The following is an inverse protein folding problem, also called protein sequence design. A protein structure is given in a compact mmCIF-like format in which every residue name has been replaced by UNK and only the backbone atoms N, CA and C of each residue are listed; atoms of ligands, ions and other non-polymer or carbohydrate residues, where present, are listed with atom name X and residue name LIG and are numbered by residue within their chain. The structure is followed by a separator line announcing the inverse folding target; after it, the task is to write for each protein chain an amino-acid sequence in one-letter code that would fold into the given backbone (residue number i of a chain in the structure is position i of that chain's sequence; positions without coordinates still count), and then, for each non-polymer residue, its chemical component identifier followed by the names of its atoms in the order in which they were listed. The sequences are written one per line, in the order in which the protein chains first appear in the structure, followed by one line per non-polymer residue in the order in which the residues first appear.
data_IF_504822771706
#
_entry.id   IF_504822771706
#
_cell.length_a   1.000
_cell.length_b   1.000
_cell.length_c   1.000
_cell.angle_alpha   90.00
_cell.angle_beta   90.00
_cell.angle_gamma   90.00
#
_symmetry.space_group_name_H-M   'P 1'
#
loop_
_entity.id
_entity.type
_entity.pdbx_description
1 polymer ?
#
# COMPACT_ATOMS: atom_id res chain seq x y z
N UNK A 1 51.93 9.09 -35.67
CA UNK A 1 51.29 8.83 -34.47
C UNK A 1 50.82 8.95 -32.98
N UNK A 2 51.61 9.99 -32.75
CA UNK A 2 50.80 10.61 -31.11
C UNK A 2 49.27 11.35 -31.64
N UNK A 3 48.83 11.67 -32.92
CA UNK A 3 47.67 12.68 -33.03
C UNK A 3 46.44 11.74 -33.34
N UNK A 4 47.08 10.65 -33.88
CA UNK A 4 45.46 10.00 -34.18
C UNK A 4 45.14 9.15 -32.72
N UNK A 5 46.11 8.94 -31.85
CA UNK A 5 45.36 8.61 -29.95
C UNK A 5 44.67 9.50 -29.66
N UNK A 6 45.12 10.68 -29.58
CA UNK A 6 44.28 11.87 -28.86
C UNK A 6 42.59 11.75 -29.35
N UNK A 7 42.25 11.50 -30.59
CA UNK A 7 41.03 11.60 -31.31
C UNK A 7 40.24 10.65 -30.87
N UNK A 8 40.70 9.42 -30.87
CA UNK A 8 40.07 8.09 -30.43
C UNK A 8 39.73 7.99 -29.07
N UNK A 9 40.43 9.04 -28.03
CA UNK A 9 40.59 9.04 -26.46
C UNK A 9 39.02 9.67 -26.43
N UNK A 10 39.03 11.44 -27.11
CA UNK A 10 38.10 12.05 -26.72
C UNK A 10 36.37 11.52 -27.54
N UNK A 11 36.70 10.80 -28.87
CA UNK A 11 35.62 9.96 -29.35
C UNK A 11 35.00 9.02 -28.32
N UNK A 12 35.63 8.12 -27.52
CA UNK A 12 35.51 7.29 -26.40
C UNK A 12 34.98 7.45 -24.77
N UNK A 13 35.50 8.79 -24.93
CA UNK A 13 34.90 9.39 -23.58
C UNK A 13 33.05 9.94 -24.37
N UNK A 14 32.93 10.68 -25.17
CA UNK A 14 31.70 11.30 -25.27
C UNK A 14 30.95 10.54 -25.70
N UNK A 15 31.25 8.92 -25.66
CA UNK A 15 30.78 7.98 -25.68
C UNK A 15 30.13 7.45 -24.61
N UNK A 16 30.99 7.34 -23.24
CA UNK A 16 30.58 7.08 -22.17
C UNK A 16 29.57 7.86 -21.07
N UNK A 17 29.38 9.16 -21.85
CA UNK A 17 28.68 10.22 -20.79
C UNK A 17 27.37 9.92 -21.54
N UNK A 18 27.26 9.55 -23.00
CA UNK A 18 25.67 9.55 -23.19
C UNK A 18 24.57 8.58 -22.62
N UNK A 19 24.46 7.82 -21.95
CA UNK A 19 24.55 6.67 -21.20
C UNK A 19 23.66 6.62 -20.23
N UNK A 20 23.78 8.26 -19.47
CA UNK A 20 22.78 8.11 -17.93
C UNK A 20 21.71 9.37 -18.15
N UNK A 21 21.27 9.65 -19.24
CA UNK A 21 19.89 10.70 -19.11
C UNK A 21 18.82 9.42 -19.78
N UNK A 22 18.64 7.95 -19.50
CA UNK A 22 17.47 7.82 -19.28
C UNK A 22 16.07 8.27 -18.70
N UNK A 23 15.40 9.39 -19.08
CA UNK A 23 14.40 9.94 -18.05
C UNK A 23 13.94 8.13 -17.98
N UNK A 24 13.74 8.21 -16.14
CA UNK A 24 12.62 7.18 -15.86
C UNK A 24 11.04 8.04 -16.01
N UNK A 25 10.55 7.55 -17.12
CA UNK A 25 9.65 8.07 -17.88
C UNK A 25 8.46 7.11 -16.89
N UNK A 26 7.79 7.68 -15.40
CA UNK A 26 7.13 7.43 -15.15
C UNK A 26 5.91 6.72 -15.32
N UNK A 27 6.01 5.44 -15.30
CA UNK A 27 4.68 4.36 -16.03
C UNK A 27 3.32 5.00 -15.67
N UNK A 28 3.04 6.03 -16.25
CA UNK A 28 1.37 5.99 -15.82
C UNK A 28 0.63 4.92 -16.52
N UNK A 29 0.40 4.29 -15.96
CA UNK A 29 -0.40 3.17 -16.67
C UNK A 29 -2.16 3.63 -16.05
N UNK A 30 -2.49 3.76 -17.49
CA UNK A 30 -3.69 4.44 -17.26
C UNK A 30 -4.63 3.32 -17.70
N UNK A 31 -5.72 3.10 -16.74
CA UNK A 31 -6.88 1.87 -16.90
C UNK A 31 -7.41 2.12 -18.23
N UNK A 32 -6.84 1.85 -19.03
CA UNK A 32 -7.70 2.10 -20.65
C UNK A 32 -8.26 0.83 -20.86
N UNK A 33 -9.69 -0.19 -20.23
CA UNK A 33 -9.89 -0.69 -20.50
C UNK A 33 -11.19 -1.21 -19.71
N UNK A 34 -12.43 -1.84 -19.80
CA UNK A 34 -13.65 -2.03 -19.43
C UNK A 34 -13.47 -3.08 -18.40
N UNK A 35 -12.22 -3.83 -17.78
CA UNK A 35 -12.14 -4.37 -16.80
C UNK A 35 -10.76 -4.22 -16.13
N UNK A 36 -10.25 -3.20 -16.75
CA UNK A 36 -9.11 -2.89 -15.29
C UNK A 36 -8.64 -2.25 -14.36
N UNK A 37 -8.14 -2.52 -13.40
CA UNK A 37 -7.97 -2.07 -11.96
C UNK A 37 -6.69 -1.99 -11.78
N UNK A 38 -6.03 -0.82 -11.60
CA UNK A 38 -4.62 -0.71 -11.20
C UNK A 38 -4.58 -0.42 -9.56
N UNK A 39 -3.75 -0.85 -8.92
CA UNK A 39 -3.31 -0.71 -7.45
C UNK A 39 -1.88 -0.38 -7.37
N UNK A 40 -2.20 1.20 -6.65
CA UNK A 40 -0.52 1.50 -6.55
C UNK A 40 -0.45 1.11 -4.83
N UNK A 41 0.49 0.11 -4.35
CA UNK A 41 1.37 0.79 -3.00
C UNK A 41 2.33 1.49 -3.55
N UNK A 42 2.06 2.62 -2.46
CA UNK A 42 2.66 3.64 -3.17
C UNK A 42 4.01 4.13 -2.34
N UNK A 43 5.19 4.67 -2.27
CA UNK A 43 6.27 4.65 -1.50
C UNK A 43 6.18 5.59 -0.65
N UNK A 44 5.47 5.83 0.65
CA UNK A 44 5.72 7.05 1.51
C UNK A 44 6.27 6.85 2.64
N UNK A 45 7.75 6.18 2.28
CA UNK A 45 9.11 5.63 3.67
C UNK A 45 7.94 4.89 4.84
N UNK A 46 8.07 5.39 5.88
CA UNK A 46 7.54 4.53 6.88
C UNK A 46 5.76 5.23 6.30
N UNK A 47 5.00 3.95 6.41
CA UNK A 47 3.73 4.22 6.53
C UNK A 47 2.66 3.14 5.64
N UNK A 48 1.68 3.62 5.38
CA UNK A 48 0.77 2.96 4.56
C UNK A 48 -0.09 3.96 3.09
N UNK A 49 0.02 3.84 2.21
CA UNK A 49 -0.64 4.43 0.98
C UNK A 49 -1.25 3.69 0.04
N UNK A 50 -2.12 3.32 -0.27
CA UNK A 50 -2.98 2.73 -1.63
C UNK A 50 -3.81 3.52 -2.45
N UNK A 51 -3.23 3.82 -3.83
CA UNK A 51 -4.22 4.65 -4.72
C UNK A 51 -4.95 3.17 -5.74
N UNK A 52 -6.64 2.89 -5.74
CA UNK A 52 -7.04 2.05 -6.69
C UNK A 52 -7.64 2.58 -7.26
N UNK A 53 -7.28 2.51 -9.09
CA UNK A 53 -8.11 2.96 -9.90
C UNK A 53 -8.65 2.10 -10.80
N UNK A 54 -10.10 1.89 -11.13
CA UNK A 54 -10.74 1.22 -11.74
C UNK A 54 -12.11 1.99 -12.55
N UNK A 55 -12.84 1.82 -13.69
CA UNK A 55 -13.61 1.99 -14.13
C UNK A 55 -13.63 3.98 -14.20
N UNK A 56 -12.72 4.57 -14.31
CA UNK A 56 -12.70 6.23 -13.84
C UNK A 56 -13.17 6.14 -12.73
N UNK A 57 -12.91 5.66 -11.37
CA UNK A 57 -13.09 5.84 -9.94
C UNK A 57 -11.71 5.61 -9.30
N UNK A 58 -11.82 6.32 -8.10
CA UNK A 58 -10.51 6.27 -7.57
C UNK A 58 -10.77 5.97 -5.87
N UNK A 59 -10.16 4.82 -5.30
CA UNK A 59 -10.13 4.59 -4.24
C UNK A 59 -8.68 5.41 -3.68
N UNK A 60 -8.45 6.07 -2.25
CA UNK A 60 -6.98 6.21 -1.50
C UNK A 60 -7.71 5.25 -0.52
N UNK A 61 -6.76 4.33 -0.08
CA UNK A 61 -6.83 3.30 1.13
C UNK A 61 -5.47 3.90 1.69
N UNK A 62 -5.24 4.90 2.85
CA UNK A 62 -4.35 5.57 4.09
C UNK A 62 -3.73 6.17 2.58
N UNK A 63 -2.98 7.35 3.30
CA UNK A 63 -1.83 8.49 2.93
C UNK A 63 -0.71 8.52 3.44
N UNK A 64 0.18 8.11 4.09
CA UNK A 64 1.15 7.34 5.05
C UNK A 64 0.91 8.96 5.64
N UNK A 65 2.14 9.12 6.58
CA UNK A 65 2.32 10.14 7.61
C UNK A 65 1.89 11.95 6.75
N UNK A 66 2.36 12.98 7.54
CA UNK A 66 2.12 14.23 7.38
C UNK A 66 2.94 15.05 6.57
N UNK A 67 4.42 14.13 6.43
CA UNK A 67 5.82 14.54 5.95
C UNK A 67 5.65 14.39 5.10
N UNK A 68 4.96 13.30 4.50
CA UNK A 68 4.88 12.66 2.97
C UNK A 68 3.54 13.31 2.52
N UNK A 69 2.71 14.32 2.54
CA UNK A 69 1.54 14.80 2.11
C UNK A 69 1.85 15.14 0.61
N UNK A 70 2.74 16.36 0.49
CA UNK A 70 2.99 16.67 -0.74
C UNK A 70 3.40 15.70 -2.16
N UNK A 71 4.07 14.58 -1.28
CA UNK A 71 4.00 13.54 -2.25
C UNK A 71 2.90 12.87 -2.59
N UNK A 72 2.32 12.74 -1.60
CA UNK A 72 0.58 11.79 -1.98
C UNK A 72 -0.23 13.02 -3.24
N UNK A 73 -0.51 14.32 -2.65
CA UNK A 73 -1.11 15.02 -3.40
C UNK A 73 -0.60 14.77 -4.77
N UNK A 74 1.07 15.31 -4.84
CA UNK A 74 1.78 15.27 -6.15
C UNK A 74 1.53 13.82 -7.13
N UNK A 75 1.44 13.26 -6.33
CA UNK A 75 1.07 11.59 -7.00
C UNK A 75 -0.39 11.26 -7.50
N UNK A 76 -1.32 11.61 -6.79
CA UNK A 76 -2.74 11.58 -7.44
C UNK A 76 -2.70 12.42 -8.72
N UNK A 77 -1.83 13.80 -7.95
CA UNK A 77 -2.00 14.40 -9.69
C UNK A 77 -1.46 13.75 -10.74
N UNK A 78 -0.65 13.58 -10.78
CA UNK A 78 0.44 12.32 -11.45
C UNK A 78 -0.32 11.28 -12.41
N UNK A 79 -1.22 11.12 -11.50
CA UNK A 79 -2.09 9.68 -12.02
C UNK A 79 -3.49 10.04 -12.25
N UNK A 80 -3.63 11.60 -12.68
CA UNK A 80 -5.02 12.16 -13.32
C UNK A 80 -6.32 11.40 -12.12
N UNK A 81 -5.53 12.06 -11.13
CA UNK A 81 -7.20 11.90 -10.19
C UNK A 81 -7.36 13.04 -10.02
N UNK A 82 -8.84 13.61 -10.10
CA UNK A 82 -9.20 14.59 -9.87
C UNK A 82 -10.79 14.47 -8.47
N UNK A 83 -11.11 13.49 -8.76
CA UNK A 83 -12.13 13.00 -7.18
C UNK A 83 -11.68 11.19 -6.66
N UNK A 84 -11.78 11.70 -5.50
CA UNK A 84 -11.42 10.40 -4.87
C UNK A 84 -12.99 9.71 -4.21
N UNK A 85 -13.51 8.92 -4.89
CA UNK A 85 -14.56 8.09 -4.64
C UNK A 85 -14.74 7.46 -3.27
N UNK A 86 -13.72 6.98 -2.79
CA UNK A 86 -13.92 6.18 -1.46
C UNK A 86 -12.25 6.77 -1.12
N UNK A 87 -12.11 7.54 0.27
CA UNK A 87 -11.23 7.72 1.18
C UNK A 87 -11.50 6.69 2.30
N UNK A 88 -10.56 5.77 2.69
CA UNK A 88 -10.55 4.90 3.79
C UNK A 88 -9.70 5.59 5.00
N UNK A 89 -9.90 5.72 5.97
CA UNK A 89 -8.35 5.37 7.07
C UNK A 89 -8.94 4.10 7.50
N UNK A 90 -7.37 3.30 7.80
CA UNK A 90 -7.62 1.86 8.30
C UNK A 90 -7.62 2.10 9.57
N UNK A 91 -6.55 2.90 10.24
CA UNK A 91 -6.90 3.19 11.46
C UNK A 91 -6.72 5.27 11.61
N UNK A 92 -6.53 5.41 12.57
CA UNK A 92 -6.22 6.96 13.56
C UNK A 92 -4.93 7.47 13.60
N UNK A 93 -3.35 6.09 13.63
CA UNK A 93 -2.32 6.47 13.00
C UNK A 93 -1.51 7.47 12.48
N UNK A 94 -0.71 8.12 12.79
CA UNK A 94 -0.43 9.04 11.77
C UNK A 94 0.24 8.84 10.56
N UNK A 95 1.08 7.50 10.06
CA UNK A 95 1.63 6.93 9.44
C UNK A 95 0.42 6.55 8.49
N UNK A 96 -0.78 6.54 8.76
CA UNK A 96 -1.89 6.12 7.78
C UNK A 96 -2.80 7.59 7.63
N UNK A 97 -3.11 8.30 8.61
CA UNK A 97 -4.36 9.67 7.85
C UNK A 97 -3.64 10.47 7.86
N UNK A 98 -1.90 10.50 8.08
CA UNK A 98 -1.05 12.17 8.07
C UNK A 98 -1.66 13.12 6.47
N UNK A 99 -1.42 12.36 5.57
CA UNK A 99 -1.30 12.45 4.01
C UNK A 99 -2.82 12.54 3.65
N UNK A 100 -4.11 11.96 4.59
CA UNK A 100 -5.31 11.99 4.39
C UNK A 100 -5.68 13.40 4.20
N UNK A 101 -5.54 14.19 5.54
CA UNK A 101 -5.92 15.42 5.50
C UNK A 101 -6.02 16.24 4.58
N UNK A 102 -4.45 16.24 3.89
CA UNK A 102 -4.26 17.68 3.45
C UNK A 102 -4.88 16.80 1.55
N UNK A 103 -5.34 15.53 1.15
CA UNK A 103 -5.72 15.18 0.10
C UNK A 103 -7.49 15.58 0.58
N UNK A 104 -8.35 15.79 1.83
CA UNK A 104 -9.41 16.36 1.36
C UNK A 104 -9.51 17.75 1.21
N UNK A 105 -8.55 18.50 1.54
CA UNK A 105 -8.62 19.84 1.08
C UNK A 105 -8.15 20.09 -0.69
N UNK A 106 -7.27 19.04 -1.15
CA UNK A 106 -6.81 19.24 -2.44
C UNK A 106 -7.49 18.71 -3.58
N UNK A 107 -8.44 17.63 -3.01
CA UNK A 107 -9.56 16.83 -4.10
C UNK A 107 -10.81 16.95 -4.13
N UNK A 108 -11.50 16.92 -4.30
CA UNK A 108 -13.07 16.46 -4.63
C UNK A 108 -13.17 15.03 -3.96
N UNK A 109 -13.19 14.79 -2.85
CA UNK A 109 -13.73 13.50 -1.88
C UNK A 109 -15.61 13.15 -1.60
N UNK A 110 -15.53 11.82 -2.18
CA UNK A 110 -17.45 11.72 -2.24
C UNK A 110 -17.61 10.83 -1.13
N UNK A 111 -16.88 9.97 -0.46
CA UNK A 111 -17.31 9.05 0.97
C UNK A 111 -15.57 8.83 1.52
N UNK A 112 -16.06 9.31 2.82
CA UNK A 112 -15.07 8.73 3.99
C UNK A 112 -15.09 7.79 4.82
N UNK A 113 -14.73 6.73 4.90
CA UNK A 113 -14.46 5.82 5.75
C UNK A 113 -13.50 5.33 6.35
N UNK A 114 -13.76 4.75 7.70
CA UNK A 114 -12.79 4.85 9.07
C UNK A 114 -13.74 4.07 10.12
N UNK A 115 -12.91 3.03 11.05
CA UNK A 115 -13.45 2.25 11.75
C UNK A 115 -14.03 3.74 13.13
N UNK A 116 -15.03 2.75 13.98
CA UNK A 116 -15.78 3.87 14.82
C UNK A 116 -15.08 3.21 16.11
N UNK A 117 -14.56 4.74 16.50
CA UNK A 117 -13.68 4.75 17.52
C UNK A 117 -13.13 6.31 17.75
N UNK A 118 -12.80 6.58 18.96
CA UNK A 118 -12.74 7.74 19.16
C UNK A 118 -10.77 7.33 19.31
N UNK A 119 -10.23 8.28 18.76
CA UNK A 119 -8.38 8.45 18.71
C UNK A 119 -8.07 9.84 19.12
N UNK A 120 -7.17 9.85 20.04
CA UNK A 120 -7.02 11.22 21.21
C UNK A 120 -6.16 12.22 20.77
N UNK A 121 -5.53 12.04 19.01
CA UNK A 121 -4.15 12.56 18.69
C UNK A 121 -5.38 13.85 17.94
N UNK A 122 -3.91 14.93 18.18
CA UNK A 122 -4.76 16.13 17.64
C UNK A 122 -4.78 16.14 15.98
N UNK A 123 -4.48 15.33 15.07
CA UNK A 123 -4.42 14.44 13.81
C UNK A 123 -5.74 13.82 13.54
N UNK A 124 -5.97 13.08 14.41
CA UNK A 124 -7.53 12.42 14.51
C UNK A 124 -8.19 13.82 14.65
N UNK A 125 -8.50 14.47 15.43
CA UNK A 125 -9.44 15.64 15.40
C UNK A 125 -9.50 16.88 14.46
N UNK A 126 -8.00 16.74 13.76
CA UNK A 126 -7.54 17.70 12.27
C UNK A 126 -8.57 16.63 11.13
N UNK A 127 -8.15 15.56 11.10
CA UNK A 127 -9.07 14.70 9.68
C UNK A 127 -10.52 15.06 10.44
N UNK A 128 -11.29 15.01 10.91
CA UNK A 128 -12.68 14.87 11.66
C UNK A 128 -12.67 16.24 11.21
N UNK A 129 -12.39 17.10 11.72
CA UNK A 129 -12.81 18.57 11.48
C UNK A 129 -12.41 18.95 10.39
N UNK A 130 -11.73 18.73 9.33
CA UNK A 130 -11.16 18.93 7.97
C UNK A 130 -12.68 18.49 7.11
N UNK A 131 -12.36 16.79 7.28
CA UNK A 131 -14.13 16.00 6.54
C UNK A 131 -15.22 16.75 6.77
N UNK A 132 -15.67 17.24 8.16
CA UNK A 132 -16.58 18.53 8.22
C UNK A 132 -16.69 19.72 8.26
N UNK A 133 -15.70 19.97 8.07
CA UNK A 133 -15.12 21.61 7.34
C UNK A 133 -15.63 21.69 5.65
N UNK A 134 -15.25 20.66 4.97
CA UNK A 134 -16.04 19.84 3.39
C UNK A 134 -17.07 19.74 2.92
N UNK A 135 -18.12 19.67 4.33
CA UNK A 135 -19.08 19.11 4.23
C UNK A 135 -19.66 17.40 4.41
N UNK A 136 -18.16 16.63 4.49
CA UNK A 136 -18.14 15.68 4.40
C UNK A 136 -18.30 14.84 5.83
N UNK A 137 -18.90 13.34 5.61
CA UNK A 137 -19.44 12.60 7.06
C UNK A 137 -18.37 11.42 6.83
N UNK A 138 -17.71 11.16 7.91
CA UNK A 138 -17.24 9.57 8.04
C UNK A 138 -18.09 9.32 8.28
N UNK A 139 -18.13 8.23 8.02
CA UNK A 139 -18.87 6.60 7.40
C UNK A 139 -18.04 5.33 8.14
N UNK A 140 -19.07 4.92 8.94
CA UNK A 140 -18.28 4.02 9.57
C UNK A 140 -18.65 2.06 9.46
N UNK A 141 -18.71 1.57 8.04
CA UNK A 141 -19.29 0.74 7.21
C UNK A 141 -18.67 -0.90 8.09
N UNK A 142 -19.52 -1.65 8.10
CA UNK A 142 -20.08 -2.59 8.98
C UNK A 142 -19.28 -4.07 8.31
N UNK A 143 -18.78 -5.11 8.75
CA UNK A 143 -18.19 -6.29 8.48
C UNK A 143 -19.17 -7.08 8.11
N UNK A 144 -18.91 -7.39 6.37
CA UNK A 144 -19.78 -7.95 5.55
C UNK A 144 -19.92 -7.22 4.66
N UNK A 145 -20.48 -5.46 4.69
CA UNK A 145 -20.82 -4.55 3.65
C UNK A 145 -19.94 -4.76 2.63
N UNK A 146 -20.47 -4.28 0.99
CA UNK A 146 -20.04 -4.52 0.31
C UNK A 146 -20.22 -3.33 -0.52
N UNK A 147 -19.51 -3.19 -1.31
CA UNK A 147 -19.50 -1.85 -2.17
C UNK A 147 -19.30 -2.00 -4.04
N UNK A 148 -20.05 -1.58 -4.73
CA UNK A 148 -19.52 -1.30 -5.80
C UNK A 148 -18.22 -0.59 -6.40
N UNK A 149 -17.22 -0.71 -6.70
CA UNK A 149 -16.16 0.06 -7.60
C UNK A 149 -15.28 -0.07 -8.51
N UNK A 150 -15.75 0.70 -9.87
CA UNK A 150 -14.91 0.44 -10.98
C UNK A 150 -15.45 -0.62 -11.67
N UNK A 151 -14.77 -1.43 -11.77
CA UNK A 151 -15.04 -2.87 -12.70
C UNK A 151 -15.51 -3.91 -11.66
N UNK A 152 -15.14 -4.02 -10.21
CA UNK A 152 -15.27 -4.45 -8.93
C UNK A 152 -16.07 -4.40 -7.89
N UNK A 153 -15.78 -4.39 -7.09
CA UNK A 153 -15.88 -4.15 -5.33
C UNK A 153 -15.49 -4.51 -4.25
N UNK A 154 -15.14 -3.88 -3.47
CA UNK A 154 -14.87 -4.09 -1.70
C UNK A 154 -15.88 -4.29 -0.79
N UNK A 155 -15.03 -5.47 -0.07
CA UNK A 155 -16.22 -6.04 1.15
C UNK A 155 -14.88 -5.65 2.56
N UNK A 156 -16.35 -5.07 2.93
CA UNK A 156 -15.28 -5.23 4.53
C UNK A 156 -15.13 -6.26 5.39
N UNK A 157 -14.13 -6.40 5.71
CA UNK A 157 -13.89 -7.80 6.41
C UNK A 157 -13.48 -7.73 7.93
N UNK A 158 -12.68 -6.59 8.71
CA UNK A 158 -12.70 -5.85 9.93
C UNK A 158 -13.12 -4.16 9.92
N UNK A 159 -12.93 -3.92 11.03
CA UNK A 159 -12.75 -4.36 12.74
C UNK A 159 -14.35 -5.20 12.99
N UNK A 160 -14.19 -6.48 13.43
CA UNK A 160 -15.41 -6.99 13.81
C UNK A 160 -16.02 -6.56 15.52
N UNK A 161 -15.17 -5.59 16.14
CA UNK A 161 -15.38 -4.84 17.66
C UNK A 161 -13.99 -3.77 17.68
N UNK A 162 -14.61 -3.05 18.47
CA UNK A 162 -13.60 -2.08 18.91
C UNK A 162 -12.58 -2.77 19.88
N UNK A 163 -11.10 -2.87 19.50
CA UNK A 163 -10.12 -2.85 20.94
C UNK A 163 -9.54 -1.68 20.66
N UNK A 164 -8.75 -1.87 22.15
CA UNK A 164 -8.20 -0.88 22.93
C UNK A 164 -6.90 -0.45 22.13
N UNK A 165 -6.49 -1.61 21.62
CA UNK A 165 -5.29 -1.66 20.49
C UNK A 165 -5.31 -0.84 19.28
N UNK A 166 -4.87 0.57 18.91
CA UNK A 166 -6.02 0.96 17.68
C UNK A 166 -5.37 0.35 16.48
N UNK A 167 -4.30 -0.60 16.49
CA UNK A 167 -4.46 -1.26 15.10
C UNK A 167 -5.02 -2.48 15.23
N UNK A 168 -5.72 -3.28 15.99
CA UNK A 168 -6.74 -4.15 15.61
C UNK A 168 -8.29 -3.65 15.33
N UNK A 169 -8.26 -2.01 15.30
CA UNK A 169 -9.29 -1.70 14.79
C UNK A 169 -9.28 -0.94 13.05
N UNK A 170 -8.08 -1.80 12.67
CA UNK A 170 -7.98 -1.43 11.40
C UNK A 170 -9.33 -1.71 10.19
N UNK A 171 -9.39 -0.75 9.65
CA UNK A 171 -10.91 -0.91 8.69
C UNK A 171 -10.26 -1.85 7.28
N UNK A 172 -10.32 -3.73 7.70
CA UNK A 172 -9.69 -4.32 6.61
C UNK A 172 -10.51 -4.84 5.58
N UNK A 173 -10.10 -4.81 4.10
CA UNK A 173 -10.93 -4.56 3.00
C UNK A 173 -10.31 -6.02 2.09
N UNK A 174 -11.25 -6.34 1.36
CA UNK A 174 -11.04 -7.02 0.30
C UNK A 174 -11.58 -6.59 -0.55
N UNK A 175 -10.77 -6.53 -1.47
CA UNK A 175 -11.09 -5.17 -3.11
C UNK A 175 -11.42 -7.22 -4.27
N UNK A 176 -12.29 -6.57 -5.28
CA UNK A 176 -12.25 -7.78 -5.88
C UNK A 176 -12.40 -7.21 -7.75
N UNK A 177 -11.94 -8.04 -8.51
CA UNK A 177 -11.69 -7.49 -9.80
C UNK A 177 -11.66 -9.00 -10.52
N UNK A 178 -13.19 -9.15 -11.14
CA UNK A 178 -13.39 -10.61 -11.84
C UNK A 178 -12.43 -11.55 -10.74
N UNK A 179 -11.93 -12.05 -11.21
CA UNK A 179 -11.80 -13.44 -10.44
C UNK A 179 -10.13 -12.94 -9.82
N UNK A 180 -9.79 -11.50 -9.92
CA UNK A 180 -8.41 -11.63 -8.93
C UNK A 180 -9.24 -10.54 -7.49
N UNK A 181 -8.19 -10.82 -6.77
CA UNK A 181 -8.26 -10.36 -5.23
C UNK A 181 -7.27 -9.70 -4.55
N UNK A 182 -7.48 -8.40 -3.75
CA UNK A 182 -6.73 -7.57 -2.61
C UNK A 182 -6.77 -7.82 -1.81
N UNK A 183 -6.31 -7.64 -0.64
CA UNK A 183 -6.90 -7.80 1.14
C UNK A 183 -5.57 -6.73 1.36
N UNK A 184 -6.17 -5.63 1.95
CA UNK A 184 -5.24 -4.14 2.60
C UNK A 184 -6.43 -4.27 4.00
N UNK A 185 -4.77 -4.49 4.65
CA UNK A 185 -4.81 -4.74 6.13
C UNK A 185 -4.71 -3.82 7.20
N UNK A 186 -4.66 -2.73 6.78
CA UNK A 186 -3.83 -1.68 7.63
C UNK A 186 -3.02 -2.18 8.54
N UNK A 187 -2.64 -1.78 9.80
CA UNK A 187 -1.73 -2.12 10.46
C UNK A 187 -2.67 -3.58 11.88
N UNK A 188 -3.48 -4.18 10.85
CA UNK A 188 -4.25 -5.34 11.96
C UNK A 188 -3.12 -6.41 12.49
N UNK A 189 -3.47 -6.55 13.76
CA UNK A 189 -2.26 -7.67 14.19
C UNK A 189 -3.28 -9.04 14.63
N UNK A 190 -2.78 -10.08 15.50
CA UNK A 190 -3.02 -11.53 15.33
C UNK A 190 -4.52 -11.46 16.04
N UNK A 191 -4.91 -10.33 17.13
CA UNK A 191 -6.17 -10.05 17.40
C UNK A 191 -7.15 -10.30 16.40
N UNK A 192 -7.14 -9.34 15.48
CA UNK A 192 -7.76 -8.98 14.17
C UNK A 192 -7.58 -9.66 13.03
N UNK A 193 -6.84 -10.16 12.81
CA UNK A 193 -6.75 -11.66 12.02
C UNK A 193 -7.36 -12.96 12.34
N UNK A 194 -7.23 -12.94 13.83
CA UNK A 194 -7.95 -14.15 14.08
C UNK A 194 -9.16 -13.75 14.19
N UNK A 195 -10.29 -12.76 14.68
CA UNK A 195 -11.65 -12.21 14.81
C UNK A 195 -12.07 -12.50 12.95
N UNK A 196 -11.21 -12.21 12.22
CA UNK A 196 -11.66 -12.13 10.50
C UNK A 196 -11.64 -13.77 10.36
N UNK A 197 -10.80 -14.61 10.85
CA UNK A 197 -10.86 -16.18 10.58
C UNK A 197 -12.19 -16.73 10.92
N UNK A 198 -12.39 -16.32 11.90
CA UNK A 198 -13.74 -16.69 13.36
C UNK A 198 -15.18 -16.16 12.21
N UNK A 199 -14.88 -15.07 11.54
CA UNK A 199 -16.09 -14.94 10.82
C UNK A 199 -16.59 -16.10 9.77
N UNK A 200 -15.61 -17.05 9.29
CA UNK A 200 -15.72 -17.70 8.39
C UNK A 200 -15.70 -17.04 6.78
N UNK A 201 -15.87 -15.66 6.57
CA UNK A 201 -15.60 -15.39 5.43
C UNK A 201 -14.81 -15.82 4.59
N UNK A 202 -14.63 -15.71 3.17
CA UNK A 202 -14.05 -15.84 2.18
C UNK A 202 -12.39 -14.89 1.99
N UNK A 203 -11.38 -15.46 2.97
CA UNK A 203 -10.04 -14.53 3.32
C UNK A 203 -9.23 -14.86 2.25
N UNK A 204 -9.48 -15.78 1.17
CA UNK A 204 -8.38 -15.95 -0.11
C UNK A 204 -8.25 -15.10 -1.19
N UNK A 205 -7.24 -14.82 -1.30
CA UNK A 205 -6.55 -13.46 -2.45
C UNK A 205 -5.11 -13.80 -2.87
N UNK A 206 -5.49 -13.24 -3.86
CA UNK A 206 -4.05 -12.93 -4.78
C UNK A 206 -3.01 -12.41 -4.60
N UNK A 207 -3.49 -11.14 -3.74
CA UNK A 207 -2.59 -10.36 -3.34
C UNK A 207 -2.66 -9.81 -1.60
N UNK A 208 -1.91 -9.71 -1.27
CA UNK A 208 -2.34 -9.17 0.07
C UNK A 208 -0.91 -8.17 0.39
N UNK A 209 -1.82 -7.31 0.96
CA UNK A 209 -1.02 -6.09 1.70
C UNK A 209 -0.66 -6.38 3.31
N UNK A 210 0.91 -6.47 3.13
CA UNK A 210 1.30 -7.00 5.00
C UNK A 210 1.03 -6.28 5.97
N UNK A 211 0.48 -6.57 7.13
CA UNK A 211 -0.15 -5.77 7.72
C UNK A 211 0.95 -5.44 8.53
N UNK A 212 0.70 -4.16 9.09
CA UNK A 212 1.30 -3.17 9.94
C UNK A 212 3.33 -3.27 9.37
N UNK A 213 3.38 -3.00 8.06
CA UNK A 213 4.51 -2.98 7.46
C UNK A 213 5.58 -4.13 7.50
N UNK A 214 4.75 -5.30 8.14
CA UNK A 214 5.42 -6.14 8.40
C UNK A 214 6.36 -6.43 9.74
N UNK A 215 5.71 -5.74 10.63
CA UNK A 215 5.73 -6.35 11.64
C UNK A 215 5.02 -7.70 12.51
N UNK A 216 5.88 -8.09 13.37
CA UNK A 216 5.93 -9.60 14.02
C UNK A 216 4.68 -9.71 14.06
N UNK A 217 3.93 -8.84 15.29
CA UNK A 217 2.12 -9.00 15.60
C UNK A 217 1.37 -9.06 14.47
N UNK A 218 1.91 -9.18 13.54
CA UNK A 218 0.75 -9.12 12.07
C UNK A 218 1.01 -10.42 11.03
N UNK A 219 0.55 -10.45 10.25
CA UNK A 219 0.19 -11.52 8.94
C UNK A 219 1.10 -13.09 9.80
N UNK A 220 -0.05 -13.35 10.52
CA UNK A 220 0.63 -14.65 11.53
C UNK A 220 0.17 -15.54 10.42
N UNK A 221 0.84 -16.97 10.85
CA UNK A 221 0.86 -18.17 10.29
C UNK A 221 -0.53 -18.37 9.81
N UNK A 222 -1.73 -18.60 10.70
CA UNK A 222 -3.07 -19.04 10.53
C UNK A 222 -3.60 -18.12 9.60
N UNK A 223 -3.56 -16.71 9.52
CA UNK A 223 -3.82 -15.54 8.88
C UNK A 223 -3.45 -15.99 7.36
N UNK A 224 -2.19 -16.15 6.86
CA UNK A 224 -1.55 -16.57 5.25
C UNK A 224 -2.09 -17.90 5.47
N UNK A 225 -2.22 -18.92 6.28
CA UNK A 225 -3.02 -19.78 5.72
C UNK A 225 -4.30 -19.80 4.96
N UNK A 226 -5.27 -18.81 5.93
CA UNK A 226 -6.76 -18.58 5.69
C UNK A 226 -6.55 -17.57 4.39
N UNK A 227 -5.38 -16.49 4.30
CA UNK A 227 -5.55 -15.85 2.66
C UNK A 227 -4.86 -16.30 1.79
N UNK A 228 -3.89 -17.23 1.65
CA UNK A 228 -3.19 -17.78 0.89
C UNK A 228 -2.91 -17.23 -0.07
N UNK A 229 -2.10 -15.90 0.09
CA UNK A 229 -1.43 -15.24 -1.12
C UNK A 229 -0.73 -15.90 -2.17
N UNK A 230 -0.74 -15.41 -3.23
CA UNK A 230 -0.10 -15.50 -4.39
C UNK A 230 0.78 -14.21 -4.00
N UNK A 231 0.36 -13.24 -3.56
CA UNK A 231 2.31 -12.38 -3.99
C UNK A 231 1.64 -11.77 -2.40
N UNK A 232 2.57 -11.18 -1.90
CA UNK A 232 2.90 -10.10 -0.69
C UNK A 232 3.51 -8.78 -0.75
N UNK A 233 2.90 -7.52 -0.88
CA UNK A 233 3.42 -6.37 -0.56
C UNK A 233 3.39 -5.94 0.82
N UNK A 234 4.91 -5.16 0.91
CA UNK A 234 5.11 -4.74 2.17
C UNK A 234 5.43 -3.05 1.70
N UNK A 235 4.67 -2.20 2.60
CA UNK A 235 4.89 -1.00 2.69
C UNK A 235 5.37 -0.50 4.02
N UNK A 236 6.68 -0.26 3.81
CA UNK A 236 7.77 0.22 4.99
C UNK A 236 8.61 1.19 4.45
N UNK A 237 9.58 1.80 5.25
CA UNK A 237 10.44 2.76 5.25
C UNK A 237 12.33 2.47 5.25
N UNK A 238 12.58 2.63 4.28
CA UNK A 238 14.32 2.69 4.44
C UNK A 238 14.64 3.40 6.36
N UNK A 239 15.22 2.35 6.78
CA UNK A 239 16.19 2.70 7.62
C UNK A 239 14.74 3.09 8.81
N UNK A 240 13.79 2.29 9.03
CA UNK A 240 12.77 3.12 10.16
C UNK A 240 12.99 2.48 11.30
N UNK A 241 12.44 3.15 11.90
CA UNK A 241 13.07 3.15 13.42
C UNK A 241 12.05 2.04 14.25
N UNK A 242 11.42 1.22 13.74
CA UNK A 242 10.71 -0.40 14.06
C UNK A 242 11.15 -0.79 13.72
N UNK A 243 12.45 -1.19 12.66
CA UNK A 243 13.14 -2.49 11.92
C UNK A 243 11.96 -2.84 11.16
N UNK A 244 11.33 -2.55 10.63
CA UNK A 244 10.28 -3.11 9.96
C UNK A 244 11.08 -3.42 8.36
N UNK A 245 10.29 -4.47 7.79
CA UNK A 245 9.48 -5.44 7.90
C UNK A 245 10.14 -6.47 9.18
N UNK A 246 9.76 -7.02 9.84
CA UNK A 246 10.38 -8.06 11.15
C UNK A 246 10.79 -9.47 10.64
N UNK A 247 12.16 -9.70 10.96
CA UNK A 247 12.43 -11.57 10.95
C UNK A 247 11.45 -12.22 10.67
N UNK A 248 10.64 -12.59 11.62
CA UNK A 248 9.53 -13.39 11.56
C UNK A 248 8.70 -12.91 10.93
N UNK A 249 8.19 -11.91 10.61
CA UNK A 249 7.09 -12.39 9.10
C UNK A 249 7.71 -12.32 8.05
N UNK A 250 9.30 -12.09 7.99
CA UNK A 250 9.58 -12.39 6.37
C UNK A 250 9.83 -13.80 6.62
N UNK A 251 10.36 -14.37 7.53
CA UNK A 251 10.49 -15.99 8.03
C UNK A 251 9.34 -16.79 7.19
N UNK A 252 7.98 -16.18 7.76
CA UNK A 252 6.77 -16.76 7.33
C UNK A 252 6.43 -16.88 5.99
N UNK A 253 6.74 -15.48 5.56
CA UNK A 253 6.39 -15.25 4.21
C UNK A 253 7.36 -16.16 2.68
N UNK A 254 8.70 -16.41 4.10
CA UNK A 254 9.81 -16.88 3.07
C UNK A 254 9.38 -18.55 2.85
N UNK A 255 8.84 -19.11 4.19
CA UNK A 255 8.81 -20.39 4.12
C UNK A 255 7.71 -21.16 4.18
N UNK A 256 6.58 -19.95 3.73
CA UNK A 256 5.42 -20.50 2.45
C UNK A 256 5.93 -20.11 0.94
N UNK A 257 6.95 -19.78 0.56
CA UNK A 257 7.61 -19.49 -0.84
C UNK A 257 6.61 -18.09 -1.19
N UNK A 258 6.00 -17.28 -0.68
CA UNK A 258 5.25 -16.44 -0.92
C UNK A 258 5.92 -15.24 -1.60
N UNK A 259 6.28 -14.80 -3.54
CA UNK A 259 6.79 -13.69 -3.34
C UNK A 259 6.95 -12.31 -2.80
N UNK A 260 7.55 -11.54 -2.60
CA UNK A 260 7.40 -10.66 -2.10
C UNK A 260 7.86 -9.42 -2.71
N UNK A 261 7.11 -8.15 -2.70
CA UNK A 261 7.32 -6.95 -3.02
C UNK A 261 7.73 -6.06 -2.10
N UNK A 262 8.82 -4.89 -1.89
CA UNK A 262 8.78 -4.36 -1.02
C UNK A 262 9.31 -2.49 -1.34
N UNK A 263 8.30 -1.41 -0.69
CA UNK A 263 8.53 -0.51 -0.93
C UNK A 263 10.28 0.22 -0.95
N UNK A 264 10.53 0.28 0.41
CA UNK A 264 11.78 0.41 0.48
C UNK A 264 13.08 -0.61 -0.46
N UNK A 265 12.83 -1.12 -1.01
CA UNK A 265 13.59 -1.73 -2.13
C UNK A 265 13.24 -1.25 -3.29
N UNK A 266 12.39 -1.04 -3.61
CA UNK A 266 11.57 -1.13 -5.14
C UNK A 266 11.00 0.36 -5.61
N UNK A 267 10.49 1.45 -4.46
CA UNK A 267 9.47 2.39 -4.62
C UNK A 267 8.21 2.11 -4.72
N UNK A 268 7.49 2.84 -5.80
CA UNK A 268 6.30 2.52 -5.82
C UNK A 268 5.70 1.61 -7.03
N UNK A 269 5.13 0.32 -5.62
CA UNK A 269 4.98 -0.73 -6.78
C UNK A 269 3.33 -0.87 -7.69
N UNK A 270 3.16 -1.52 -8.47
CA UNK A 270 2.21 -1.21 -9.23
C UNK A 270 1.51 -2.57 -9.62
N UNK A 271 0.54 -3.00 -9.49
CA UNK A 271 -0.21 -4.13 -9.70
C UNK A 271 -1.34 -3.56 -10.64
N UNK A 272 -1.92 -4.60 -11.87
CA UNK A 272 -2.77 -3.96 -13.16
C UNK A 272 -3.81 -5.97 -12.95
N UNK A 273 -4.72 -5.56 -12.53
CA UNK A 273 -5.55 -6.88 -12.74
C UNK A 273 -6.24 -6.82 -13.96
N UNK A 274 -6.63 -7.44 -14.77
CA UNK A 274 -7.89 -7.52 -16.02
C UNK A 274 -8.93 -8.15 -16.03
N UNK A 275 -8.92 -8.97 -14.62
CA UNK A 275 -10.27 -9.28 -14.21
C UNK A 275 -9.65 -10.68 -14.45
N UNK A 276 -9.09 -11.34 -14.54
CA UNK A 276 -8.33 -12.67 -14.35
C UNK A 276 -6.92 -13.05 -14.30
N UNK A 277 -5.67 -11.78 -14.67
CA UNK A 277 -4.23 -11.71 -14.66
C UNK A 277 -4.41 -11.01 -13.90
N UNK A 278 -3.12 -10.66 -13.04
CA UNK A 278 -2.25 -9.55 -12.30
C UNK A 278 -0.93 -9.44 -13.30
N UNK A 279 -0.58 -8.35 -14.04
CA UNK A 279 0.59 -7.51 -14.28
C UNK A 279 1.05 -6.99 -13.60
N UNK A 280 2.39 -6.62 -13.23
CA UNK A 280 2.96 -5.80 -12.37
C UNK A 280 4.47 -4.50 -13.19
N UNK A 281 4.63 -3.85 -12.54
CA UNK A 281 5.37 -2.76 -12.84
C UNK A 281 6.77 -3.11 -12.98
N UNK A 282 6.85 -4.13 -12.10
CA UNK A 282 8.40 -4.93 -11.67
C UNK A 282 8.52 -6.24 -11.37
N UNK A 283 9.12 -6.62 -11.59
CA UNK A 283 9.31 -8.44 -10.72
C UNK A 283 9.62 -8.33 -9.35
N UNK A 284 9.03 -9.26 -8.47
CA UNK A 284 9.21 -9.39 -6.65
C UNK A 284 10.81 -9.30 -6.83
N UNK A 285 10.93 -8.62 -5.61
CA UNK A 285 12.48 -8.27 -4.96
C UNK A 285 13.13 -9.82 -4.35
N UNK A 286 12.23 -10.10 -3.83
CA UNK A 286 11.86 -11.49 -3.41
C UNK A 286 13.45 -11.48 -2.04
N UNK A 287 13.61 -10.50 -1.41
CA UNK A 287 14.14 -9.99 0.07
C UNK A 287 13.86 -9.98 0.83
N UNK A 288 14.17 -11.39 1.64
CA UNK A 288 13.53 -11.79 2.55
C UNK A 288 14.07 -10.96 3.94
N UNK A 289 15.03 -10.27 3.84
CA UNK A 289 15.88 -9.80 4.89
C UNK A 289 15.01 -8.65 5.97
N UNK A 290 15.19 -9.12 7.16
CA UNK A 290 14.67 -7.90 8.05
C UNK A 290 14.90 -6.51 7.30
N UNK A 291 14.42 -5.74 8.01
CA UNK A 291 14.32 -3.95 8.11
C UNK A 291 15.71 -3.91 9.58
N UNK A 292 16.30 -4.48 10.32
CA UNK A 292 16.96 -4.56 11.33
C UNK A 292 18.41 -4.39 10.29
N UNK A 293 19.37 -3.68 10.27
CA UNK A 293 20.67 -3.65 10.18
C UNK A 293 21.76 -4.19 10.69
N UNK A 294 20.99 -4.84 12.02
CA UNK A 294 22.08 -5.69 12.80
C UNK A 294 22.12 -7.10 12.63
N UNK A 295 21.29 -7.78 12.03
CA UNK A 295 21.07 -9.11 11.14
C UNK A 295 21.77 -9.26 10.27
N UNK A 296 21.95 -8.20 9.62
CA UNK A 296 22.50 -8.30 8.10
C UNK A 296 24.28 -8.08 9.18
N UNK A 297 24.66 -7.91 9.66
CA UNK A 297 26.39 -7.96 9.89
C UNK A 297 26.75 -8.82 10.14
N UNK A 298 26.11 -10.07 10.76
CA UNK A 298 25.90 -11.74 11.72
C UNK A 298 26.20 -12.53 10.55
N UNK A 299 25.44 -12.28 9.20
CA UNK A 299 26.18 -13.59 7.78
C UNK A 299 26.91 -13.29 6.79
N UNK A 300 28.20 -12.40 7.32
CA UNK A 300 28.80 -12.50 6.81
C UNK A 300 30.66 -12.54 6.93
N UNK A 301 30.60 -13.35 7.50
CA UNK A 301 31.80 -13.92 8.22
C UNK A 301 32.23 -15.11 8.16
#
# INVERSE_FOLDING_TARGET
MKKQNRLLSLILSLFLLLFTLVPQSALTVKAEGNSEMAVHFIDVGQGNAILVQSGGQNLLYDGGDQSHADLIISYLQEQNVENIDYMIASHYDEDHIGGLVPCIDNFSVSNIFGPDYVHTSNLFNNFMNTATANAIIVQYPSVGETFDFGTGSFTVLAPNGISQNSNDNSLVIKLENGSNSFIFTGDAEETSEQDMISTGMNLDCDVLSVGHHGSASSTTWDFLEATSPSYAVISCGINNQYNHPSADTMGRLSDMGIPVFRTDKQGTIIAVSDGTNISWSQEPCNDYSSGDSSANASAGV
#
